data_IF_588738188775
#
_entry.id   IF_588738188775
#
_cell.length_a   1.000
_cell.length_b   1.000
_cell.length_c   1.000
_cell.angle_alpha   90.00
_cell.angle_beta   90.00
_cell.angle_gamma   90.00
#
_symmetry.space_group_name_H-M   'P 1'
#
loop_
_entity.id
_entity.type
_entity.pdbx_description
1 polymer ?
#
# COMPACT_ATOMS: atom_id res chain seq x y z
N UNK A 1 -23.81 -23.10 15.30
CA UNK A 1 -24.06 -22.01 14.64
C UNK A 1 -24.63 -22.82 13.16
N UNK A 2 -25.99 -23.03 13.07
CA UNK A 2 -26.19 -23.25 11.37
C UNK A 2 -25.31 -22.40 9.87
N UNK A 3 -25.88 -22.44 9.09
CA UNK A 3 -25.73 -22.11 7.94
C UNK A 3 -26.19 -20.79 7.68
N UNK A 4 -27.71 -20.96 8.16
CA UNK A 4 -28.50 -19.48 7.97
C UNK A 4 -27.88 -18.36 9.03
N UNK A 5 -27.66 -19.04 10.09
CA UNK A 5 -26.51 -18.04 10.97
C UNK A 5 -25.29 -17.01 10.74
N UNK A 6 -24.81 -18.52 9.76
CA UNK A 6 -23.36 -18.05 9.50
C UNK A 6 -22.95 -17.06 8.19
N UNK A 7 -24.39 -17.25 7.50
CA UNK A 7 -24.32 -16.49 6.30
C UNK A 7 -24.62 -15.10 6.05
N UNK A 8 -25.34 -14.59 7.14
CA UNK A 8 -25.00 -13.06 7.66
C UNK A 8 -23.87 -12.52 7.98
N UNK A 9 -23.26 -12.94 9.04
CA UNK A 9 -22.15 -13.06 9.54
C UNK A 9 -20.82 -13.00 8.79
N UNK A 10 -21.19 -13.91 7.47
CA UNK A 10 -19.91 -13.73 6.31
C UNK A 10 -20.10 -12.71 5.54
N UNK A 11 -21.47 -11.99 5.36
CA UNK A 11 -21.87 -10.82 4.18
C UNK A 11 -21.62 -9.87 5.03
N UNK A 12 -21.60 -9.56 6.53
CA UNK A 12 -20.91 -8.58 6.98
C UNK A 12 -19.21 -8.08 7.07
N UNK A 13 -18.38 -9.62 7.65
CA UNK A 13 -16.87 -9.33 7.18
C UNK A 13 -16.65 -9.08 5.70
N UNK A 14 -17.65 -9.32 5.08
CA UNK A 14 -16.99 -9.18 3.67
C UNK A 14 -17.45 -7.81 3.41
N UNK A 15 -18.37 -7.13 3.91
CA UNK A 15 -18.21 -5.47 3.53
C UNK A 15 -17.67 -4.67 4.62
N UNK A 16 -17.27 -5.18 5.85
CA UNK A 16 -16.10 -4.30 6.39
C UNK A 16 -14.82 -4.52 5.82
N UNK A 17 -14.51 -5.82 4.95
CA UNK A 17 -12.88 -6.43 4.88
C UNK A 17 -12.83 -5.75 3.35
N UNK A 18 -14.11 -5.21 2.70
CA UNK A 18 -13.69 -4.65 1.53
C UNK A 18 -13.64 -2.75 1.87
N UNK A 19 -14.36 -2.33 2.73
CA UNK A 19 -14.34 -1.03 3.26
C UNK A 19 -12.79 -0.86 3.85
N UNK A 20 -11.94 -1.97 4.59
CA UNK A 20 -10.76 -2.21 5.10
C UNK A 20 -9.82 -2.09 3.96
N UNK A 21 -9.97 -2.43 2.70
CA UNK A 21 -9.23 -2.55 1.76
C UNK A 21 -9.62 -1.36 0.92
N UNK A 22 -10.60 -0.60 0.89
CA UNK A 22 -10.98 1.11 0.05
C UNK A 22 -10.07 1.59 0.84
N UNK A 23 -9.94 1.56 2.28
CA UNK A 23 -9.22 2.73 3.42
C UNK A 23 -7.82 2.82 3.10
N UNK A 24 -7.25 1.50 2.78
CA UNK A 24 -5.12 1.30 2.74
C UNK A 24 -5.31 1.88 0.95
N UNK A 25 -6.26 1.81 -0.27
CA UNK A 25 -5.57 2.33 -1.73
C UNK A 25 -6.58 4.02 -0.71
N UNK A 26 -7.10 4.62 -0.45
CA UNK A 26 -7.27 5.91 0.23
C UNK A 26 -5.18 6.35 1.18
N UNK A 27 -5.65 5.55 1.66
CA UNK A 27 -3.57 5.75 2.34
C UNK A 27 -2.75 6.04 1.31
N UNK A 28 -3.00 4.61 0.44
CA UNK A 28 -1.85 4.70 -0.44
C UNK A 28 -1.61 5.60 -1.68
N UNK A 29 -2.85 6.35 -2.04
CA UNK A 29 -3.10 7.79 -2.47
C UNK A 29 -2.74 9.05 -1.96
N UNK A 30 -3.13 8.92 -0.30
CA UNK A 30 -2.31 10.38 0.30
C UNK A 30 -0.91 10.32 0.88
N UNK A 31 -0.27 8.73 0.38
CA UNK A 31 1.10 8.64 0.60
C UNK A 31 1.80 9.20 -0.47
N UNK A 32 1.65 8.58 -2.02
CA UNK A 32 1.90 9.50 -2.73
C UNK A 32 1.58 11.40 -3.36
N UNK A 33 0.93 11.40 -2.77
CA UNK A 33 0.68 13.19 -2.92
C UNK A 33 1.72 13.73 -1.94
N UNK A 34 1.94 13.07 -0.77
CA UNK A 34 3.05 13.38 0.29
C UNK A 34 4.56 13.45 -0.08
N UNK A 35 4.71 12.36 -0.77
CA UNK A 35 5.87 12.51 -1.24
C UNK A 35 6.11 13.34 -2.81
N UNK A 36 5.26 13.22 -3.25
CA UNK A 36 5.22 14.42 -4.82
C UNK A 36 5.77 16.11 -4.06
N UNK A 37 4.45 16.09 -2.81
CA UNK A 37 4.68 17.70 -2.86
C UNK A 37 5.95 17.81 -1.75
N UNK A 38 6.00 16.70 -1.16
CA UNK A 38 6.96 17.35 0.22
C UNK A 38 8.63 17.06 -0.47
N UNK A 39 8.76 16.66 -1.74
CA UNK A 39 10.25 16.08 -2.58
C UNK A 39 10.09 17.69 -3.54
N UNK A 40 9.19 17.45 -4.33
CA UNK A 40 8.99 19.06 -5.04
C UNK A 40 9.45 20.29 -4.42
N UNK A 41 8.65 20.54 -3.19
CA UNK A 41 8.86 21.84 -2.43
C UNK A 41 10.34 22.16 -2.32
N UNK A 42 10.41 21.03 -1.56
CA UNK A 42 12.04 20.60 -0.93
C UNK A 42 12.86 21.03 -2.32
N UNK A 43 13.05 20.87 -3.49
CA UNK A 43 14.04 20.46 -4.56
C UNK A 43 13.42 22.24 -5.28
N UNK A 44 11.89 22.64 -5.25
CA UNK A 44 12.30 23.99 -5.69
C UNK A 44 12.94 24.93 -5.19
N UNK A 45 12.46 25.14 -3.33
CA UNK A 45 12.72 25.84 -2.86
C UNK A 45 14.67 25.68 -2.65
N UNK A 46 15.34 24.84 -3.40
CA UNK A 46 16.58 24.97 -3.27
C UNK A 46 17.07 25.55 -4.74
N UNK A 47 16.31 25.08 -5.63
CA UNK A 47 16.43 25.77 -6.79
C UNK A 47 16.63 27.18 -7.15
N UNK A 48 15.74 28.03 -6.20
CA UNK A 48 15.43 29.16 -5.98
C UNK A 48 15.45 29.93 -5.35
N UNK A 49 16.33 29.32 -4.33
CA UNK A 49 17.07 30.19 -3.14
C UNK A 49 18.44 30.91 -3.74
N UNK A 50 18.24 32.10 -3.70
CA UNK A 50 19.57 32.57 -4.77
C UNK A 50 20.70 32.67 -3.45
N UNK A 51 20.88 32.29 -2.07
CA UNK A 51 21.62 32.58 -0.97
C UNK A 51 22.18 31.76 -0.85
N UNK A 52 21.83 30.15 -1.04
CA UNK A 52 22.10 28.89 -0.99
C UNK A 52 22.90 28.91 -1.36
N UNK A 53 24.30 27.94 -0.87
CA UNK A 53 25.84 27.68 -1.55
C UNK A 53 24.99 26.33 -2.26
N UNK A 54 25.65 26.28 -3.29
CA UNK A 54 25.69 25.17 -4.41
C UNK A 54 25.79 24.09 -3.68
N UNK A 55 26.77 23.82 -2.97
CA UNK A 55 26.79 21.97 -1.80
C UNK A 55 25.47 21.83 -0.87
N UNK A 56 25.03 23.12 -0.64
CA UNK A 56 23.65 23.09 0.31
C UNK A 56 22.14 22.92 -0.49
N UNK A 57 22.28 23.48 -1.75
CA UNK A 57 21.41 22.67 -2.93
C UNK A 57 21.44 21.10 -3.12
N UNK A 58 22.92 21.06 -3.60
CA UNK A 58 22.80 19.61 -3.70
C UNK A 58 22.88 18.81 -2.78
N UNK A 59 22.96 19.08 -1.34
CA UNK A 59 22.29 18.11 -0.36
C UNK A 59 20.84 18.20 -0.01
N UNK A 60 20.27 19.67 -0.44
CA UNK A 60 18.71 19.42 -0.57
C UNK A 60 18.25 18.16 -1.37
N UNK A 61 18.69 18.00 -2.94
CA UNK A 61 18.18 17.34 -3.70
C UNK A 61 18.51 15.70 -3.11
N UNK A 62 19.96 15.86 -2.52
CA UNK A 62 19.71 13.99 -2.45
C UNK A 62 18.58 13.88 -1.30
N UNK A 63 18.60 14.80 -0.12
CA UNK A 63 17.76 14.35 0.54
C UNK A 63 16.06 14.38 0.24
N UNK A 64 15.71 14.69 -0.74
CA UNK A 64 14.62 14.28 -1.64
C UNK A 64 14.55 13.53 -2.05
N UNK A 65 15.18 13.05 -2.75
CA UNK A 65 15.57 11.74 -3.46
C UNK A 65 15.54 10.34 -2.08
N UNK A 66 16.32 10.68 -1.04
CA UNK A 66 16.03 9.60 -0.30
C UNK A 66 14.52 9.51 0.30
N UNK A 67 13.66 10.80 0.48
CA UNK A 67 12.88 10.72 0.90
C UNK A 67 11.23 10.59 0.23
N UNK A 68 11.84 10.81 -1.09
CA UNK A 68 11.29 9.39 -1.86
C UNK A 68 10.68 8.30 -1.85
N UNK A 69 12.11 8.08 -1.90
CA UNK A 69 12.43 6.57 -1.16
C UNK A 69 12.49 6.00 0.06
N UNK A 70 12.42 6.51 1.03
CA UNK A 70 11.31 6.39 2.27
C UNK A 70 9.63 6.18 2.44
N UNK A 71 9.06 6.97 1.57
CA UNK A 71 7.80 7.54 1.76
C UNK A 71 7.25 5.82 0.25
N UNK A 72 8.24 5.32 -0.79
CA UNK A 72 8.08 4.68 -1.72
C UNK A 72 8.07 3.05 -0.85
N UNK A 73 8.73 2.82 0.46
CA UNK A 73 9.00 2.33 1.10
C UNK A 73 7.77 1.72 2.41
N UNK A 74 7.07 2.88 2.32
CA UNK A 74 5.55 2.92 3.21
C UNK A 74 4.91 2.31 3.01
N UNK A 75 4.50 3.48 1.29
CA UNK A 75 3.61 2.73 0.38
C UNK A 75 3.39 1.34 -0.21
N UNK A 76 4.82 0.41 -0.31
CA UNK A 76 5.01 -0.60 -0.43
C UNK A 76 4.14 -1.20 0.89
N UNK A 77 4.47 -0.94 1.94
CA UNK A 77 4.42 -1.76 3.15
C UNK A 77 2.68 -1.71 3.42
N UNK A 78 2.13 -0.27 3.22
CA UNK A 78 0.67 -0.30 3.20
C UNK A 78 -0.33 -1.44 2.38
N UNK A 79 0.41 -1.59 0.96
CA UNK A 79 0.49 -2.33 -0.46
C UNK A 79 -0.12 -3.49 -0.24
N UNK A 80 1.20 -4.11 0.83
CA UNK A 80 1.58 -5.51 1.48
C UNK A 80 0.76 -5.98 2.50
N UNK A 81 0.28 -4.94 3.52
CA UNK A 81 -1.06 -5.45 4.80
C UNK A 81 -2.58 -5.36 3.59
N UNK A 82 -2.66 -4.44 2.61
CA UNK A 82 -3.65 -4.30 2.06
C UNK A 82 -3.95 -5.55 1.21
N UNK A 83 -2.99 -6.38 0.84
CA UNK A 83 -3.01 -7.94 0.26
C UNK A 83 -3.05 -8.91 1.16
N UNK A 84 -3.14 -8.76 2.23
CA UNK A 84 -3.53 -10.09 3.51
C UNK A 84 -4.68 -10.55 3.37
N UNK A 85 -5.45 -9.15 3.55
CA UNK A 85 -7.02 -9.26 2.93
C UNK A 85 -7.62 -10.28 2.14
N UNK A 86 -6.98 -10.04 0.99
CA UNK A 86 -7.88 -10.40 -0.10
C UNK A 86 -8.05 -12.04 0.11
N UNK A 87 -6.86 -12.91 0.22
CA UNK A 87 -6.99 -14.29 0.97
C UNK A 87 -8.86 -14.42 1.35
N UNK A 88 -9.14 -13.75 2.43
CA UNK A 88 -10.06 -13.87 3.58
C UNK A 88 -11.50 -13.18 2.88
N UNK A 89 -11.23 -12.32 1.80
CA UNK A 89 -12.15 -11.65 1.04
C UNK A 89 -12.69 -13.36 -0.02
N UNK A 90 -11.40 -13.85 -0.50
CA UNK A 90 -11.96 -14.49 -1.84
C UNK A 90 -12.45 -16.54 -1.57
N UNK A 91 -11.87 -16.36 -0.06
CA UNK A 91 -12.58 -17.51 0.98
C UNK A 91 -14.16 -17.14 1.05
N UNK A 92 -14.25 -15.57 1.40
CA UNK A 92 -16.15 -15.71 1.61
C UNK A 92 -16.59 -15.63 0.42
N UNK A 93 -16.06 -15.07 -0.96
CA UNK A 93 -16.60 -15.39 -2.13
C UNK A 93 -16.72 -16.70 -2.35
N UNK A 94 -16.13 -16.94 -2.55
CA UNK A 94 -16.13 -18.49 -2.50
C UNK A 94 -17.10 -19.76 -2.39
N UNK A 95 -17.50 -19.15 -0.54
CA UNK A 95 -18.61 -19.62 0.24
C UNK A 95 -20.35 -18.90 0.08
N UNK A 96 -20.13 -17.88 -0.96
CA UNK A 96 -21.67 -17.32 -1.61
C UNK A 96 -21.78 -17.83 -2.76
N UNK A 97 -20.61 -18.29 -3.50
CA UNK A 97 -20.91 -18.80 -4.91
C UNK A 97 -21.35 -20.49 -4.78
N UNK A 98 -22.01 -20.64 -5.38
CA UNK A 98 -22.81 -21.70 -5.52
C UNK A 98 -21.98 -23.64 -5.38
N UNK A 99 -21.05 -23.48 -4.84
CA UNK A 99 -20.12 -24.65 -4.51
C UNK A 99 -19.90 -24.79 -3.16
N UNK A 100 -20.68 -23.98 -2.01
CA UNK A 100 -20.98 -24.30 -0.89
C UNK A 100 -22.36 -23.47 -0.18
N UNK A 101 -23.75 -23.67 -0.61
CA UNK A 101 -24.50 -22.75 -0.56
C UNK A 101 -25.10 -22.97 0.90
N UNK A 102 -24.24 -23.69 2.03
CA UNK A 102 -24.19 -23.89 3.37
C UNK A 102 -23.41 -22.97 3.76
N UNK A 103 -22.34 -22.13 3.15
CA UNK A 103 -21.17 -21.92 4.06
C UNK A 103 -20.43 -22.84 5.26
N UNK A 104 -20.61 -24.04 5.28
CA UNK A 104 -20.18 -24.36 6.25
C UNK A 104 -18.85 -25.24 6.18
N UNK A 105 -17.79 -24.44 5.22
CA UNK A 105 -16.35 -24.66 4.67
C UNK A 105 -15.91 -23.67 5.60
N UNK A 106 -16.32 -22.31 5.99
CA UNK A 106 -15.41 -21.40 6.57
C UNK A 106 -16.15 -20.68 7.71
N UNK A 107 -15.47 -20.87 8.85
CA UNK A 107 -15.52 -20.01 10.32
C UNK A 107 -16.05 -18.29 10.18
N UNK A 108 -16.80 -17.93 10.55
CA UNK A 108 -16.92 -16.33 10.11
C UNK A 108 -16.25 -15.57 10.94
N UNK A 109 -16.36 -14.31 11.01
CA UNK A 109 -15.42 -13.32 12.00
C UNK A 109 -14.16 -13.87 12.32
N UNK A 110 -13.14 -14.10 11.25
CA UNK A 110 -11.78 -14.91 10.93
C UNK A 110 -11.18 -13.96 10.88
N UNK A 111 -11.31 -12.42 11.04
CA UNK A 111 -10.55 -11.65 10.68
C UNK A 111 -8.80 -11.57 10.66
N UNK A 112 -8.93 -11.77 12.12
CA UNK A 112 -7.63 -11.53 12.48
C UNK A 112 -6.60 -13.03 12.19
N UNK A 113 -7.55 -14.28 12.63
CA UNK A 113 -7.05 -15.60 12.07
C UNK A 113 -6.49 -15.76 10.81
N UNK A 114 -6.94 -14.99 9.88
CA UNK A 114 -6.98 -14.95 8.57
C UNK A 114 -5.86 -14.10 8.37
N UNK A 115 -4.93 -12.82 8.85
CA UNK A 115 -4.34 -11.79 8.44
C UNK A 115 -2.95 -12.63 9.37
N UNK A 116 -3.06 -13.42 10.61
CA UNK A 116 -1.83 -14.02 10.79
C UNK A 116 -1.81 -15.36 10.95
N UNK A 117 -2.80 -16.10 10.87
CA UNK A 117 -2.82 -17.48 10.86
C UNK A 117 -3.18 -18.56 9.93
N UNK A 118 -2.63 -18.02 9.15
CA UNK A 118 -2.03 -19.05 8.23
C UNK A 118 -3.13 -20.42 7.52
N UNK A 119 -4.48 -20.30 7.17
CA UNK A 119 -5.28 -21.35 6.28
C UNK A 119 -4.91 -21.28 5.18
N UNK A 120 -4.24 -21.71 4.42
CA UNK A 120 -3.07 -21.86 3.31
C UNK A 120 -2.33 -20.74 2.83
N UNK A 121 -1.27 -20.90 2.20
CA UNK A 121 -0.32 -19.92 2.02
C UNK A 121 -0.87 -18.57 1.18
N UNK A 122 -1.72 -17.47 2.05
CA UNK A 122 -1.60 -16.48 0.80
C UNK A 122 -0.39 -16.04 0.35
N UNK A 123 -0.76 -16.17 -0.77
CA UNK A 123 0.83 -15.93 -1.94
C UNK A 123 1.59 -14.75 -1.22
N UNK A 124 2.76 -15.47 -0.50
CA UNK A 124 4.04 -15.09 -0.04
C UNK A 124 4.23 -13.98 -1.00
N UNK A 125 3.20 -12.49 -1.11
CA UNK A 125 3.53 -11.10 -1.69
C UNK A 125 4.59 -10.33 -0.73
N UNK A 126 5.75 -11.00 -1.09
CA UNK A 126 7.06 -10.09 -0.36
C UNK A 126 6.48 -8.51 -0.46
N UNK A 127 7.27 -7.87 0.86
CA UNK A 127 6.90 -6.63 0.73
C UNK A 127 7.50 -5.87 -0.38
N UNK A 128 8.56 -6.37 -1.10
CA UNK A 128 9.05 -6.48 -2.24
C UNK A 128 9.02 -6.46 -3.34
N UNK A 129 8.06 -7.68 -3.54
CA UNK A 129 6.87 -7.83 -4.83
C UNK A 129 5.86 -6.78 -4.10
N UNK A 130 5.51 -6.44 -3.82
CA UNK A 130 4.52 -4.80 -3.38
C UNK A 130 5.18 -3.72 -3.63
N UNK A 131 6.30 -3.79 -3.18
CA UNK A 131 7.03 -2.31 -3.77
C UNK A 131 7.44 -2.48 -5.50
N UNK A 132 7.54 -2.77 -5.83
CA UNK A 132 7.93 -3.11 -7.43
C UNK A 132 6.66 -3.45 -8.53
N UNK A 133 5.27 -3.29 -7.57
CA UNK A 133 4.08 -3.13 -8.29
C UNK A 133 4.01 -1.60 -9.36
N UNK A 134 3.97 -1.22 -10.02
CA UNK A 134 3.91 -0.27 -11.05
C UNK A 134 3.75 0.86 -10.27
N UNK A 135 2.27 0.76 -9.93
CA UNK A 135 1.33 1.57 -9.28
C UNK A 135 2.15 2.29 -7.82
N UNK A 136 2.63 1.50 -7.52
CA UNK A 136 3.64 1.80 -6.27
C UNK A 136 4.71 2.81 -6.54
N UNK A 137 6.09 1.74 -7.41
CA UNK A 137 6.93 2.45 -7.49
C UNK A 137 6.76 3.33 -8.41
N UNK A 138 6.24 3.83 -9.55
CA UNK A 138 6.49 4.76 -10.59
C UNK A 138 6.21 6.14 -10.31
N UNK A 139 5.27 6.60 -8.88
CA UNK A 139 5.10 7.71 -8.45
C UNK A 139 6.46 8.51 -7.82
N UNK A 140 6.87 7.83 -6.93
CA UNK A 140 8.52 7.79 -6.07
C UNK A 140 9.40 7.64 -6.81
N UNK A 141 9.90 6.86 -7.66
CA UNK A 141 10.77 6.76 -8.67
C UNK A 141 10.91 8.29 -9.97
N UNK A 142 9.67 8.61 -10.01
CA UNK A 142 9.69 10.10 -11.02
C UNK A 142 10.35 11.23 -10.34
N UNK A 143 10.16 11.28 -9.14
CA UNK A 143 10.17 12.27 -8.35
C UNK A 143 11.67 11.64 -7.70
N UNK A 144 12.18 10.84 -7.69
CA UNK A 144 14.15 11.09 -6.59
C UNK A 144 14.60 10.82 -8.31
N UNK A 145 14.42 10.17 -9.56
CA UNK A 145 15.18 10.70 -10.31
C UNK A 145 15.40 12.11 -10.99
N UNK A 146 13.82 12.67 -10.70
CA UNK A 146 13.93 14.55 -10.87
C UNK A 146 15.17 15.03 -9.97
N UNK A 147 15.01 14.91 -8.48
CA UNK A 147 16.06 15.04 -7.60
C UNK A 147 17.39 14.43 -7.64
N UNK A 148 17.77 13.21 -8.15
CA UNK A 148 19.12 12.75 -8.74
C UNK A 148 19.58 13.65 -9.75
N UNK A 149 19.22 14.16 -10.87
CA UNK A 149 19.03 14.67 -12.03
C UNK A 149 19.43 16.07 -11.22
N UNK A 150 18.96 16.42 -10.98
CA UNK A 150 19.48 18.35 -9.95
C UNK A 150 20.14 18.00 -9.64
N UNK A 151 20.85 16.94 -8.48
CA UNK A 151 22.09 16.86 -7.80
C UNK A 151 23.67 16.68 -8.51
N UNK A 152 22.96 15.92 -9.92
CA UNK A 152 24.69 15.70 -10.62
C UNK A 152 24.78 16.61 -11.88
N UNK A 153 23.37 17.41 -12.50
CA UNK A 153 23.84 18.79 -13.53
C UNK A 153 24.45 20.15 -12.30
N UNK A 154 24.34 20.17 -10.78
CA UNK A 154 24.99 21.44 -10.40
C UNK A 154 26.12 21.10 -9.96
#
# INVERSE_FOLDING_TARGET
>A
MTPEEKRPLLKEEYFYLQGVVEKFDDKSLQIKGWSVTACLVGAAGATIAKEVSVEARVLVYWLCCFGALCFWWIDAGWKHFQRSYYPRIVAIEKSFADKDPAGDSIAPLQVTHAFFGGAEPPQRSSVLRSALMPHVLLPHLVIAILCAGLALWR
#
